data_IF_059137157042
#
_entry.id   IF_059137157042
#
_cell.length_a   1.000
_cell.length_b   1.000
_cell.length_c   1.000
_cell.angle_alpha   90.00
_cell.angle_beta   90.00
_cell.angle_gamma   90.00
#
_symmetry.space_group_name_H-M   'P 1'
#
loop_
_entity.id
_entity.type
_entity.pdbx_description
1 polymer ?
#
# COMPACT_ATOMS: atom_id res chain seq x y z
N UNK A 1 -10.41 6.58 14.96
CA UNK A 1 -8.95 6.49 15.88
C UNK A 1 -7.86 6.96 14.45
N UNK A 2 -7.29 7.77 14.73
CA UNK A 2 -6.19 8.36 13.98
C UNK A 2 -4.63 7.56 14.37
N UNK A 3 -4.77 6.27 13.45
CA UNK A 3 -3.57 5.17 13.94
C UNK A 3 -2.09 6.10 13.20
N UNK A 4 -1.44 5.69 13.81
CA UNK A 4 -0.18 6.15 13.54
C UNK A 4 0.82 5.62 12.57
N UNK A 5 0.25 5.19 11.60
CA UNK A 5 0.29 4.28 10.69
C UNK A 5 1.84 5.05 9.79
N UNK A 6 1.44 6.55 9.91
CA UNK A 6 2.83 6.78 9.16
C UNK A 6 4.07 7.20 9.60
N UNK A 7 4.08 7.23 11.22
CA UNK A 7 4.88 6.88 11.98
C UNK A 7 5.82 5.02 11.68
N UNK A 8 5.07 4.05 11.77
CA UNK A 8 5.44 3.11 11.42
C UNK A 8 5.86 2.78 10.05
N UNK A 9 5.13 3.12 9.14
CA UNK A 9 5.67 3.36 7.57
C UNK A 9 6.61 3.91 7.53
N UNK A 10 7.26 5.12 8.29
CA UNK A 10 8.57 5.80 7.98
C UNK A 10 9.47 4.79 8.87
N UNK A 11 9.08 3.60 9.59
CA UNK A 11 10.11 3.09 10.58
C UNK A 11 10.48 1.98 9.63
N UNK A 12 9.50 1.48 8.61
CA UNK A 12 9.13 0.34 7.69
C UNK A 12 10.59 0.62 6.85
N UNK A 13 10.41 2.32 6.22
CA UNK A 13 11.05 2.41 5.24
C UNK A 13 12.15 2.46 5.80
N UNK A 14 12.63 2.91 6.84
CA UNK A 14 14.13 3.14 7.37
C UNK A 14 14.67 2.09 7.81
N UNK A 15 14.35 0.68 8.04
CA UNK A 15 14.49 -0.41 7.96
C UNK A 15 15.19 -1.19 7.31
N UNK A 16 14.24 -0.78 5.10
CA UNK A 16 14.27 -1.24 4.33
C UNK A 16 15.61 -0.50 3.23
N UNK A 17 15.55 1.64 3.71
CA UNK A 17 16.62 1.96 2.83
C UNK A 17 17.40 2.33 3.91
N UNK A 18 17.56 2.43 5.19
CA UNK A 18 18.82 2.37 6.21
C UNK A 18 18.16 4.06 6.53
N UNK A 19 19.60 4.62 7.65
CA UNK A 19 19.76 6.51 7.85
C UNK A 19 21.22 6.90 7.36
N UNK A 20 20.67 7.59 7.07
CA UNK A 20 20.09 9.04 7.04
C UNK A 20 18.64 9.27 5.54
N UNK A 21 17.95 9.36 6.45
CA UNK A 21 16.63 9.73 5.50
C UNK A 21 16.94 10.79 3.84
N UNK A 22 17.89 11.10 3.85
CA UNK A 22 18.72 12.03 2.50
C UNK A 22 18.82 10.81 1.63
N UNK A 23 19.06 9.68 2.01
CA UNK A 23 19.26 8.28 1.09
C UNK A 23 18.22 8.02 0.49
N UNK A 24 17.01 8.17 0.75
CA UNK A 24 15.40 7.29 0.76
C UNK A 24 15.29 8.31 -1.02
N UNK A 25 14.25 7.01 -1.44
CA UNK A 25 14.02 7.57 -2.43
C UNK A 25 12.94 8.80 -2.62
N UNK A 26 12.75 9.92 -3.45
CA UNK A 26 12.20 10.76 -3.00
C UNK A 26 10.15 10.47 -3.59
N UNK A 27 10.07 9.61 -4.01
CA UNK A 27 8.55 8.76 -3.72
C UNK A 27 8.29 8.11 -2.99
N UNK A 28 9.22 7.56 -1.48
CA UNK A 28 8.85 8.07 -0.11
C UNK A 28 8.05 8.54 0.44
N UNK A 29 8.63 9.52 0.30
CA UNK A 29 7.63 10.97 0.99
C UNK A 29 6.28 11.29 0.07
N UNK A 30 6.41 10.89 -1.13
CA UNK A 30 5.13 11.40 -2.04
C UNK A 30 3.89 10.35 -1.63
N UNK A 31 4.18 8.63 -1.14
CA UNK A 31 3.35 7.78 -1.36
C UNK A 31 2.77 7.77 -0.28
N UNK A 32 3.57 8.03 1.05
CA UNK A 32 3.39 7.84 1.93
C UNK A 32 2.10 8.20 2.97
N UNK A 33 1.35 9.76 2.20
CA UNK A 33 0.07 10.25 2.64
C UNK A 33 -0.76 9.69 1.68
N UNK A 34 -0.71 8.72 0.88
CA UNK A 34 -1.61 7.90 -0.14
C UNK A 34 -2.46 6.67 0.56
N UNK A 35 -1.06 5.68 1.28
CA UNK A 35 -1.17 4.99 2.08
C UNK A 35 -1.88 5.19 3.05
N UNK A 36 -1.10 6.20 3.73
CA UNK A 36 -2.41 6.75 5.63
C UNK A 36 -3.49 6.50 5.16
N UNK A 37 -4.29 7.41 3.72
CA UNK A 37 -5.62 7.49 3.68
C UNK A 37 -5.99 5.94 3.46
N UNK A 38 -5.73 4.95 2.82
CA UNK A 38 -6.01 3.83 3.22
C UNK A 38 -6.34 3.21 4.81
N UNK A 39 -5.44 3.21 5.29
CA UNK A 39 -5.44 3.03 6.90
C UNK A 39 -6.28 3.91 7.93
N UNK A 40 -6.40 5.07 7.27
CA UNK A 40 -7.77 5.89 7.97
C UNK A 40 -9.07 5.79 7.64
N UNK A 41 -9.27 5.29 6.67
CA UNK A 41 -10.56 4.89 6.06
C UNK A 41 -10.83 3.18 6.22
N UNK A 42 -10.35 2.73 6.56
CA UNK A 42 -10.48 1.07 6.45
C UNK A 42 -10.27 0.50 7.82
N UNK A 43 -8.87 1.38 8.37
CA UNK A 43 -8.73 0.55 9.83
C UNK A 43 -7.12 -0.42 9.15
N UNK A 44 -6.81 -0.83 10.41
CA UNK A 44 -5.59 -1.47 9.83
C UNK A 44 -5.68 -2.94 9.74
N UNK A 45 -6.67 -3.48 10.24
CA UNK A 45 -7.22 -5.11 9.18
C UNK A 45 -7.40 -5.19 8.06
N UNK A 46 -8.52 -4.29 8.22
CA UNK A 46 -9.00 -3.92 6.44
C UNK A 46 -7.71 -3.41 5.52
N UNK A 47 -7.15 -2.51 5.90
CA UNK A 47 -5.58 -1.71 5.37
C UNK A 47 -4.69 -2.69 5.34
N UNK A 48 -4.18 -3.63 5.86
CA UNK A 48 -3.40 -5.03 5.48
C UNK A 48 -3.74 -5.48 4.25
N UNK A 49 -5.32 -5.72 4.25
CA UNK A 49 -5.55 -6.82 3.05
C UNK A 49 -5.71 -6.39 2.03
N UNK A 50 -5.69 -4.81 2.30
CA UNK A 50 -5.91 -4.14 0.89
C UNK A 50 -4.29 -3.65 0.61
N UNK A 51 -3.35 -3.55 1.28
CA UNK A 51 -2.13 -3.61 0.88
C UNK A 51 -1.23 -5.02 0.47
N UNK A 52 -2.01 -5.87 1.15
CA UNK A 52 -1.44 -7.36 0.22
C UNK A 52 -2.05 -7.02 -1.37
N UNK A 53 -3.59 -7.03 -0.93
CA UNK A 53 -4.56 -7.09 -2.84
C UNK A 53 -3.34 -6.19 -3.90
N UNK A 54 -3.07 -5.17 -3.20
CA UNK A 54 -2.05 -4.26 -4.06
C UNK A 54 -0.67 -4.73 -4.42
N UNK A 55 -0.38 -5.74 -3.83
CA UNK A 55 0.64 -6.44 -3.97
C UNK A 55 0.15 -7.73 -4.85
N UNK A 56 -0.71 -7.94 -5.05
CA UNK A 56 -0.85 -9.22 -5.71
C UNK A 56 -1.53 -8.78 -7.29
N UNK A 57 -1.89 -7.66 -7.17
CA UNK A 57 -2.40 -6.62 -8.13
C UNK A 57 -1.55 -5.75 -9.06
N UNK A 58 0.12 -5.31 -8.14
CA UNK A 58 1.31 -5.42 -9.19
C UNK A 58 1.95 -6.39 -9.67
N UNK A 59 1.94 -7.58 -8.80
CA UNK A 59 2.60 -8.77 -9.74
C UNK A 59 1.66 -9.12 -10.72
N UNK A 60 0.35 -9.15 -10.79
CA UNK A 60 -0.20 -9.40 -12.09
C UNK A 60 -0.20 -8.35 -13.38
N UNK A 61 -0.24 -6.79 -13.11
CA UNK A 61 0.45 -5.93 -14.26
C UNK A 61 2.21 -6.05 -14.22
N UNK A 62 2.88 -6.83 -14.02
CA UNK A 62 4.30 -7.28 -13.78
C UNK A 62 4.43 -8.45 -14.63
N UNK A 63 3.50 -9.34 -14.41
CA UNK A 63 3.64 -10.51 -14.97
C UNK A 63 3.05 -10.48 -16.40
N UNK A 64 1.98 -9.65 -16.72
CA UNK A 64 1.27 -9.18 -17.80
C UNK A 64 2.23 -8.59 -18.86
N UNK A 65 2.69 -8.01 -18.59
CA UNK A 65 4.46 -6.81 -18.91
C UNK A 65 5.32 -7.68 -19.82
N UNK A 66 5.55 -8.50 -18.63
CA UNK A 66 6.68 -9.70 -18.87
C UNK A 66 6.65 -10.78 -20.10
N UNK A 67 5.16 -11.43 -19.58
CA UNK A 67 4.19 -12.15 -21.15
C UNK A 67 4.34 -11.58 -22.13
N UNK A 68 3.98 -10.66 -22.41
CA UNK A 68 3.51 -9.53 -23.49
C UNK A 68 2.12 -10.46 -23.69
N UNK A 69 1.34 -10.11 -22.56
CA UNK A 69 0.49 -10.78 -22.91
C UNK A 69 -0.67 -9.25 -22.37
N UNK A 70 -2.10 -9.33 -22.36
CA UNK A 70 -3.36 -8.40 -22.79
C UNK A 70 -3.04 -8.04 -20.69
N UNK A 71 -2.67 -6.52 -20.41
CA UNK A 71 -2.86 -6.01 -19.41
C UNK A 71 -4.15 -5.12 -19.12
N UNK A 72 -4.67 -5.84 -17.93
CA UNK A 72 -5.66 -4.64 -17.84
C UNK A 72 -5.85 -3.76 -16.77
N UNK A 73 -4.32 -3.80 -16.25
CA UNK A 73 -3.91 -2.23 -15.36
C UNK A 73 -4.32 -2.68 -14.28
N UNK A 74 -3.49 -2.02 -13.25
CA UNK A 74 -3.96 -1.86 -11.67
C UNK A 74 -4.87 -2.25 -11.26
N UNK A 75 -5.62 -1.34 -11.56
CA UNK A 75 -6.89 -0.57 -11.08
C UNK A 75 -8.15 -1.62 -10.96
N UNK A 76 -7.89 -2.45 -12.15
CA UNK A 76 -8.45 -4.00 -12.16
C UNK A 76 -8.11 -4.91 -11.53
N UNK A 77 -6.82 -5.29 -11.38
CA UNK A 77 -6.36 -6.27 -10.60
C UNK A 77 -6.50 -6.06 -9.15
N UNK A 78 -6.50 -4.86 -8.66
CA UNK A 78 -6.85 -4.01 -7.29
C UNK A 78 -8.00 -4.73 -7.09
N UNK A 79 -8.93 -4.14 -7.60
CA UNK A 79 -11.06 -4.06 -7.92
C UNK A 79 -11.14 -5.66 -7.87
N UNK A 80 -10.14 -6.68 -8.21
CA UNK A 80 -10.68 -7.76 -8.48
C UNK A 80 -9.64 -8.75 -7.29
N UNK A 81 -8.46 -8.02 -6.88
CA UNK A 81 -8.19 -9.10 -5.41
C UNK A 81 -8.29 -8.62 -4.56
N UNK A 82 -9.08 -6.95 -4.28
CA UNK A 82 -9.66 -6.44 -3.13
C UNK A 82 -11.03 -7.05 -2.52
N UNK A 83 -11.87 -7.40 -3.84
CA UNK A 83 -13.12 -7.50 -3.71
C UNK A 83 -14.02 -7.03 -3.30
N UNK A 84 -13.84 -5.72 -3.62
CA UNK A 84 -14.53 -4.19 -3.51
C UNK A 84 -15.55 -3.99 -4.21
N UNK A 85 -16.17 -4.68 -5.46
CA UNK A 85 -17.39 -4.96 -5.52
C UNK A 85 -18.53 -5.38 -4.61
N UNK A 86 -17.99 -6.12 -3.95
CA UNK A 86 -19.54 -6.27 -2.95
C UNK A 86 -20.10 -5.49 -2.05
N UNK A 87 -19.33 -4.48 -1.71
CA UNK A 87 -19.87 -3.73 -0.96
C UNK A 87 -19.02 -2.04 -1.14
N UNK A 88 -19.92 -1.36 -2.29
CA UNK A 88 -19.73 -0.06 -2.46
C UNK A 88 -19.82 1.39 -1.40
N UNK A 89 -18.63 1.30 -0.51
CA UNK A 89 -18.84 2.33 0.48
C UNK A 89 -17.73 3.42 0.47
N UNK A 90 -18.10 4.84 0.65
CA UNK A 90 -17.02 6.07 0.80
C UNK A 90 -15.97 5.81 1.48
N UNK A 91 -15.65 5.20 2.28
CA UNK A 91 -14.55 4.15 2.69
C UNK A 91 -13.06 3.45 1.82
N UNK A 92 -14.04 2.65 1.19
CA UNK A 92 -13.99 2.30 0.06
C UNK A 92 -13.25 2.42 -1.29
N UNK A 93 -14.14 3.65 -1.70
CA UNK A 93 -13.99 4.48 -2.44
C UNK A 93 -12.33 5.20 -2.31
N UNK A 94 -12.56 5.69 -1.00
CA UNK A 94 -11.25 6.56 -0.88
C UNK A 94 -10.21 5.86 -0.60
N UNK A 95 -10.11 4.85 -0.02
CA UNK A 95 -9.14 3.49 -0.58
C UNK A 95 -8.74 3.23 -1.86
N UNK A 96 -9.25 3.11 -2.68
CA UNK A 96 -9.14 2.96 -3.69
C UNK A 96 -9.17 3.53 -4.63
N UNK A 97 -9.01 4.78 -4.54
CA UNK A 97 -8.91 6.02 -5.29
C UNK A 97 -7.21 6.16 -4.64
N UNK A 98 -7.06 6.24 -3.27
CA UNK A 98 -5.61 6.53 -2.22
C UNK A 98 -4.74 5.65 -3.42
N UNK A 99 -4.87 4.30 -3.56
CA UNK A 99 -4.16 3.47 -4.12
C UNK A 99 -3.85 3.42 -5.23
N UNK A 100 -4.67 3.95 -6.29
CA UNK A 100 -4.33 4.36 -7.31
C UNK A 100 -3.23 5.40 -7.79
N UNK A 101 -3.71 6.47 -6.82
CA UNK A 101 -2.57 7.52 -6.93
C UNK A 101 -1.01 7.08 -6.37
N UNK A 102 -1.16 6.36 -5.13
CA UNK A 102 -0.07 5.87 -4.56
C UNK A 102 0.98 4.74 -5.90
N UNK A 103 -0.25 4.13 -6.48
CA UNK A 103 0.61 3.12 -7.60
C UNK A 103 1.34 3.82 -8.49
N UNK A 104 0.23 4.82 -9.24
CA UNK A 104 1.02 5.35 -9.91
C UNK A 104 2.04 6.69 -10.00
N UNK A 105 2.02 7.10 -8.85
CA UNK A 105 3.36 8.12 -8.15
C UNK A 105 4.71 7.03 -8.14
N UNK A 106 4.53 6.01 -7.73
CA UNK A 106 5.27 5.16 -7.25
C UNK A 106 6.07 4.21 -8.33
N UNK A 107 5.37 4.23 -9.39
CA UNK A 107 5.85 3.46 -10.78
C UNK A 107 6.38 4.02 -11.57
N UNK A 108 6.41 5.39 -11.65
CA UNK A 108 7.04 6.29 -12.12
C UNK A 108 8.27 6.86 -12.14
N UNK A 109 8.74 6.62 -10.90
CA UNK A 109 10.37 6.34 -10.40
C UNK A 109 10.95 4.73 -10.70
N UNK A 110 12.01 5.06 -11.50
CA UNK A 110 12.55 3.46 -11.99
C UNK A 110 13.75 3.14 -10.55
N UNK A 111 13.26 3.91 -9.73
CA UNK A 111 15.08 3.59 -8.85
C UNK A 111 14.60 2.67 -8.00
N UNK A 112 12.84 2.59 -7.59
CA UNK A 112 12.55 1.37 -6.38
C UNK A 112 11.34 0.69 -6.96
N UNK A 113 11.65 -0.17 -6.65
CA UNK A 113 10.34 -1.22 -6.90
C UNK A 113 8.97 -0.91 -6.10
N UNK A 114 7.46 -0.86 -6.51
CA UNK A 114 6.29 -0.52 -6.06
C UNK A 114 6.11 -1.44 -5.24
N UNK A 115 6.87 -2.90 -5.33
CA UNK A 115 5.87 -3.75 -4.16
C UNK A 115 6.96 -3.38 -2.88
N UNK A 116 8.23 -2.75 -2.95
CA UNK A 116 9.06 -2.26 -1.74
C UNK A 116 8.00 -1.63 -0.95
N UNK A 117 7.67 -0.21 -1.20
CA UNK A 117 6.44 0.30 -0.58
C UNK A 117 4.87 -0.56 -0.01
N UNK A 118 4.48 -1.56 -1.07
CA UNK A 118 3.74 -2.07 -0.03
C UNK A 118 4.39 -2.86 0.92
N UNK A 119 5.22 -3.62 0.71
CA UNK A 119 6.09 -4.37 1.78
C UNK A 119 5.92 -3.81 3.06
N UNK A 120 6.40 -2.29 3.05
CA UNK A 120 6.91 -1.61 4.03
C UNK A 120 5.24 -1.32 4.97
N UNK A 121 4.19 -1.39 3.95
CA UNK A 121 2.76 -0.63 4.62
C UNK A 121 2.22 -1.98 5.08
N UNK A 122 2.36 -3.09 4.63
CA UNK A 122 1.50 -4.70 5.41
C UNK A 122 2.61 -4.96 6.16
N UNK A 123 3.81 -4.48 6.55
CA UNK A 123 4.95 -4.77 7.70
C UNK A 123 4.23 -3.56 9.03
N UNK A 124 4.01 -2.35 8.71
CA UNK A 124 3.73 -1.46 9.44
C UNK A 124 1.86 -1.89 10.06
N UNK A 125 1.50 -1.93 8.81
CA UNK A 125 -0.33 -2.60 9.52
C UNK A 125 0.17 -3.87 10.85
N UNK A 126 0.69 -4.93 10.30
CA UNK A 126 1.12 -6.03 10.78
C UNK A 126 1.36 -5.63 12.78
N UNK A 127 2.29 -4.60 12.44
CA UNK A 127 2.93 -3.97 13.85
C UNK A 127 1.76 -3.49 14.54
N UNK A 128 0.88 -2.76 14.08
CA UNK A 128 -0.15 -2.04 14.46
C UNK A 128 -1.12 -3.01 15.00
N UNK A 129 -1.38 -3.96 14.31
CA UNK A 129 -2.67 -4.98 14.81
C UNK A 129 -2.00 -5.66 16.01
N UNK A 130 -0.53 -5.94 16.13
CA UNK A 130 -0.03 -6.81 16.86
C UNK A 130 0.48 -6.05 18.50
N UNK A 131 -0.22 -4.92 18.62
CA UNK A 131 -0.20 -3.69 20.07
C UNK A 131 -1.71 -3.70 20.36
N UNK A 132 -2.70 -4.85 19.91
CA UNK A 132 -3.86 -4.34 21.12
C UNK A 132 -3.75 -5.61 22.30
N UNK A 133 -3.83 -4.49 23.11
CA UNK A 133 -3.89 -4.64 24.42
C UNK A 133 -4.69 -5.84 25.24
N UNK A 134 -3.89 -7.18 25.55
CA UNK A 134 -4.82 -8.16 25.93
C UNK A 134 -5.15 -7.63 27.10
N UNK A 135 -6.83 -7.14 27.10
CA UNK A 135 -7.37 -6.62 28.35
C UNK A 135 -7.72 -8.00 29.08
N UNK A 136 -7.01 -7.92 30.45
CA UNK A 136 -6.85 -9.42 31.51
C UNK A 136 -7.91 -8.37 32.24
#
# INVERSE_FOLDING_TARGET
MTYDFSLHFTQELGNRFGSPTDTWPETAERVTPFLAIVVDALGVDDGLRWFEAARQAHRRVTEAERDHSYNFGFAHYLDTAAGAYQDVTLPVVAAFEAMKGAYEVARRERSVDVEVYFDCAVQACSRLGGTEPTAA
#
